data_IF_000551478123
#
_entry.id   IF_000551478123
#
_cell.length_a   1.000
_cell.length_b   1.000
_cell.length_c   1.000
_cell.angle_alpha   90.00
_cell.angle_beta   90.00
_cell.angle_gamma   90.00
#
_symmetry.space_group_name_H-M   'P 1'
#
loop_
_entity.id
_entity.type
_entity.pdbx_description
1 polymer ?
#
# COMPACT_ATOMS: atom_id res chain seq x y z
N UNK A 1 17.32 12.26 15.30
CA UNK A 1 16.41 13.48 14.73
C UNK A 1 15.48 13.70 15.96
N UNK A 2 16.00 14.88 16.85
CA UNK A 2 15.34 14.90 17.54
C UNK A 2 14.01 16.02 17.77
N UNK A 3 12.85 14.74 17.57
CA UNK A 3 11.27 14.87 18.18
C UNK A 3 11.19 16.01 19.46
N UNK A 4 10.76 17.35 19.55
CA UNK A 4 10.00 17.84 20.39
C UNK A 4 9.08 17.86 20.61
N UNK A 5 8.62 17.35 22.18
CA UNK A 5 7.33 18.03 22.85
C UNK A 5 6.66 17.06 22.19
N UNK A 6 5.82 17.32 21.65
CA UNK A 6 3.59 17.23 21.05
C UNK A 6 4.52 15.85 19.58
N UNK A 7 5.48 15.93 19.21
CA UNK A 7 5.68 15.09 18.10
C UNK A 7 6.30 13.83 19.20
N UNK A 8 7.35 13.54 20.10
CA UNK A 8 7.62 12.64 20.89
C UNK A 8 6.24 11.91 21.31
N UNK A 9 5.36 12.57 22.02
CA UNK A 9 4.18 12.28 22.60
C UNK A 9 3.00 11.62 21.23
N UNK A 10 2.74 11.90 19.84
CA UNK A 10 2.30 11.74 19.25
C UNK A 10 2.69 10.39 18.74
N UNK A 11 4.05 10.02 18.51
CA UNK A 11 4.91 8.51 18.07
C UNK A 11 4.81 7.81 19.10
N UNK A 12 4.47 8.46 20.38
CA UNK A 12 4.44 6.93 21.46
C UNK A 12 3.16 6.82 22.01
N UNK A 13 2.22 7.44 21.33
CA UNK A 13 0.09 6.88 21.19
C UNK A 13 0.35 6.33 20.32
N UNK A 14 1.32 6.38 18.86
CA UNK A 14 0.77 5.75 17.77
C UNK A 14 1.76 4.11 17.96
N UNK A 15 3.17 4.07 18.48
CA UNK A 15 3.60 2.97 18.80
C UNK A 15 2.63 1.90 20.06
N UNK A 16 2.56 2.63 21.44
CA UNK A 16 1.92 1.95 22.08
C UNK A 16 0.26 2.79 22.03
N UNK A 17 -0.53 2.21 21.16
CA UNK A 17 -2.35 2.39 21.24
C UNK A 17 -2.79 1.71 22.83
N UNK A 18 -3.30 2.43 23.45
CA UNK A 18 -4.32 1.99 24.97
C UNK A 18 -4.69 0.94 24.43
N UNK A 19 -4.50 -0.17 25.73
CA UNK A 19 -4.69 -1.18 25.39
C UNK A 19 -6.25 -1.40 26.12
N UNK A 20 -7.03 -2.09 24.89
CA UNK A 20 -8.50 -2.00 24.98
C UNK A 20 -9.48 -2.24 26.42
N UNK A 21 -9.16 -2.91 27.38
CA UNK A 21 -9.75 -2.70 28.63
C UNK A 21 -9.70 -1.16 29.01
N UNK A 22 -8.89 -0.59 28.92
CA UNK A 22 -8.61 0.81 29.58
C UNK A 22 -9.57 1.77 28.96
N UNK A 23 -9.04 1.85 27.16
CA UNK A 23 -10.42 2.48 26.37
C UNK A 23 -11.41 2.25 26.72
N UNK A 24 -12.12 1.13 27.16
CA UNK A 24 -13.13 0.10 27.28
C UNK A 24 -13.88 0.66 28.95
N UNK A 25 -13.02 1.12 29.72
CA UNK A 25 -13.53 1.85 31.20
C UNK A 25 -13.58 3.15 30.88
N UNK A 26 -12.93 3.86 30.45
CA UNK A 26 -13.09 5.28 29.59
C UNK A 26 -14.12 5.54 28.56
N UNK A 27 -14.61 4.74 28.09
CA UNK A 27 -15.96 4.72 27.35
C UNK A 27 -17.06 4.42 28.37
N UNK A 28 -16.97 3.70 28.58
CA UNK A 28 -17.79 3.20 30.05
C UNK A 28 -18.56 4.54 31.02
N UNK A 29 -17.36 5.48 31.54
CA UNK A 29 -17.65 6.02 31.86
C UNK A 29 -18.07 7.78 31.43
N UNK A 30 -17.21 7.87 30.14
CA UNK A 30 -17.91 8.79 28.98
C UNK A 30 -19.46 8.41 28.85
N UNK A 31 -19.78 7.52 28.53
CA UNK A 31 -21.28 6.92 28.33
C UNK A 31 -22.38 7.04 29.53
N UNK A 32 -21.87 6.80 30.65
CA UNK A 32 -21.99 7.31 32.04
C UNK A 32 -22.48 8.50 32.18
N UNK A 33 -22.03 9.73 31.28
CA UNK A 33 -21.91 11.24 31.56
C UNK A 33 -20.53 11.66 32.63
N UNK A 34 -19.97 11.00 33.39
CA UNK A 34 -18.74 11.06 34.13
C UNK A 34 -17.75 11.47 33.79
N UNK A 35 -17.36 11.06 32.16
CA UNK A 35 -15.57 11.88 31.56
C UNK A 35 -15.75 12.80 31.80
N UNK A 36 -14.80 13.42 31.88
CA UNK A 36 -14.53 15.12 31.74
C UNK A 36 -14.10 15.28 30.38
N UNK A 37 -13.79 16.46 29.85
CA UNK A 37 -13.40 16.53 28.53
C UNK A 37 -12.13 16.30 27.72
N UNK A 38 -10.86 16.25 29.01
CA UNK A 38 -9.66 15.48 28.79
C UNK A 38 -9.71 14.01 28.53
N UNK A 39 -10.75 13.58 29.13
CA UNK A 39 -11.19 11.62 28.83
C UNK A 39 -12.04 11.51 27.39
N UNK A 40 -13.00 12.65 27.08
CA UNK A 40 -13.08 12.64 25.36
C UNK A 40 -11.92 12.89 24.60
N UNK A 41 -11.15 14.23 24.91
CA UNK A 41 -10.25 14.34 23.85
C UNK A 41 -9.14 13.03 23.52
N UNK A 42 -9.05 12.22 25.02
CA UNK A 42 -8.26 11.06 25.10
C UNK A 42 -9.00 10.45 23.88
N UNK A 43 -9.93 9.62 24.12
CA UNK A 43 -10.24 8.89 23.18
C UNK A 43 -10.42 8.98 21.87
N UNK A 44 -10.89 10.24 21.78
CA UNK A 44 -10.73 10.77 19.72
C UNK A 44 -9.03 10.82 19.26
N UNK A 45 -8.32 10.63 20.17
CA UNK A 45 -6.60 10.96 19.97
C UNK A 45 -6.65 9.44 19.64
N UNK A 46 -6.94 8.45 20.30
CA UNK A 46 -6.84 7.19 20.32
C UNK A 46 -7.73 6.26 19.21
N UNK A 47 -9.00 6.92 18.90
CA UNK A 47 -9.47 6.61 17.66
C UNK A 47 -8.89 6.93 16.53
N UNK A 48 -8.58 8.29 16.45
CA UNK A 48 -7.53 8.75 15.36
C UNK A 48 -6.10 8.10 15.10
N UNK A 49 -5.71 7.60 15.99
CA UNK A 49 -4.29 6.81 16.58
C UNK A 49 -4.51 5.56 15.57
N UNK A 50 -5.57 4.75 15.83
CA UNK A 50 -5.97 3.11 14.91
C UNK A 50 -6.45 3.68 13.80
N UNK A 51 -7.51 4.17 13.63
CA UNK A 51 -7.26 4.98 12.01
C UNK A 51 -6.21 4.69 11.34
N UNK A 52 -5.58 6.21 11.86
CA UNK A 52 -3.91 6.33 11.16
C UNK A 52 -3.03 4.69 10.56
N UNK A 53 -2.96 3.99 11.53
CA UNK A 53 -2.17 3.23 11.51
C UNK A 53 -3.03 1.76 10.58
N UNK A 54 -4.00 1.68 10.88
CA UNK A 54 -4.82 0.93 9.43
C UNK A 54 -4.86 1.34 8.52
N UNK A 55 -4.97 3.04 8.23
CA UNK A 55 -5.20 2.68 7.10
C UNK A 55 -3.46 2.79 6.72
N UNK A 56 -2.44 2.88 7.56
CA UNK A 56 -0.95 3.28 7.00
C UNK A 56 -0.92 1.47 6.57
N UNK A 57 -1.18 0.39 7.92
CA UNK A 57 -1.28 -1.04 7.21
C UNK A 57 -1.83 -1.47 5.84
N UNK A 58 -3.23 -0.58 5.11
CA UNK A 58 -3.74 -0.43 4.31
C UNK A 58 -2.99 -0.28 2.99
N UNK A 59 -1.93 0.51 2.83
CA UNK A 59 -1.28 1.56 1.76
C UNK A 59 0.05 0.28 1.61
N UNK A 60 0.42 -0.29 2.53
CA UNK A 60 1.43 -1.09 2.50
C UNK A 60 1.10 -2.57 2.00
N UNK A 61 -0.13 -2.86 2.26
CA UNK A 61 -0.55 -4.09 1.64
C UNK A 61 -1.04 -4.20 0.90
N UNK A 62 -1.58 -3.04 -0.07
CA UNK A 62 -1.71 -2.38 -1.54
C UNK A 62 -0.50 -1.87 -2.28
N UNK A 63 0.99 -2.19 -1.50
CA UNK A 63 2.06 -1.67 -2.38
C UNK A 63 2.30 -0.02 -2.51
N UNK A 64 1.47 0.35 -1.86
CA UNK A 64 1.77 1.98 -2.16
C UNK A 64 2.53 2.69 -1.12
N UNK A 65 3.32 1.95 0.09
CA UNK A 65 4.48 1.72 0.36
C UNK A 65 5.28 1.05 0.54
N UNK A 66 6.32 1.00 0.67
CA UNK A 66 7.14 0.28 0.57
C UNK A 66 8.40 0.08 2.13
N UNK A 67 8.02 -0.72 2.59
CA UNK A 67 8.75 -1.08 4.33
C UNK A 67 10.02 -2.08 3.79
N UNK A 68 11.44 -1.19 4.37
CA UNK A 68 12.53 -1.76 4.60
C UNK A 68 13.20 -2.35 5.66
N UNK A 69 13.55 -3.40 6.39
CA UNK A 69 14.50 -3.22 7.46
C UNK A 69 14.90 -4.66 7.44
N UNK A 70 16.09 -4.83 8.78
CA UNK A 70 16.66 -5.42 9.01
C UNK A 70 16.10 -6.71 9.85
N UNK A 71 15.85 -7.52 8.89
CA UNK A 71 15.31 -8.83 9.22
C UNK A 71 15.99 -9.44 10.63
N UNK A 72 15.20 -9.79 11.60
CA UNK A 72 16.08 -10.31 12.93
C UNK A 72 16.90 -12.19 12.55
N UNK A 73 16.04 -12.39 11.42
CA UNK A 73 16.45 -14.25 11.17
C UNK A 73 17.64 -13.93 10.35
N UNK A 74 17.52 -13.24 9.33
CA UNK A 74 18.95 -13.44 8.58
C UNK A 74 20.14 -11.72 8.59
N UNK A 75 19.55 -11.28 9.75
CA UNK A 75 20.55 -10.17 9.67
C UNK A 75 21.04 -9.13 8.76
N UNK A 76 20.33 -9.22 7.32
CA UNK A 76 19.83 -8.45 6.39
C UNK A 76 18.97 -6.87 6.24
N UNK A 77 18.91 -6.61 5.55
CA UNK A 77 17.80 -5.26 5.13
C UNK A 77 17.58 -6.07 3.43
N UNK A 78 16.38 -6.23 4.06
CA UNK A 78 15.13 -6.93 3.17
C UNK A 78 13.81 -6.12 3.08
N UNK A 79 12.96 -6.01 1.83
CA UNK A 79 11.92 -5.37 2.12
C UNK A 79 10.67 -5.97 2.84
N UNK A 80 9.70 -6.00 3.50
CA UNK A 80 8.40 -6.15 4.12
C UNK A 80 7.28 -6.66 3.39
N UNK A 81 7.37 -7.84 2.57
CA UNK A 81 6.36 -8.07 1.88
C UNK A 81 4.66 -7.77 2.12
N UNK A 82 4.32 -7.37 1.22
CA UNK A 82 3.05 -7.09 0.90
C UNK A 82 1.67 -7.71 2.00
N UNK A 83 1.85 -9.63 2.23
CA UNK A 83 1.15 -9.86 3.09
C UNK A 83 1.91 -9.69 4.22
N UNK A 84 2.72 -9.59 4.83
CA UNK A 84 2.89 -8.71 5.95
C UNK A 84 2.78 -8.06 6.54
N UNK A 85 2.43 -6.62 6.06
CA UNK A 85 1.60 -5.53 6.46
C UNK A 85 0.67 -5.50 7.71
N UNK A 86 -0.07 -6.49 7.61
CA UNK A 86 -0.60 -6.54 9.48
C UNK A 86 0.48 -6.66 10.50
N UNK A 87 1.63 -6.37 10.04
CA UNK A 87 2.26 -6.02 11.49
C UNK A 87 2.32 -5.02 11.86
N UNK A 88 2.58 -5.07 13.40
CA UNK A 88 2.82 -4.41 14.12
C UNK A 88 4.09 -3.62 14.51
N UNK A 89 3.56 -1.63 14.28
CA UNK A 89 5.03 -1.18 14.33
C UNK A 89 5.28 -0.13 15.69
N UNK A 90 6.46 -0.36 15.97
CA UNK A 90 7.08 0.36 17.17
C UNK A 90 7.52 1.59 16.30
N UNK A 91 7.20 3.20 16.28
CA UNK A 91 7.57 3.79 15.55
C UNK A 91 8.56 4.40 16.17
N UNK A 92 8.64 4.51 17.45
CA UNK A 92 9.71 5.06 18.54
C UNK A 92 11.28 3.75 18.14
N UNK A 93 10.68 2.98 18.31
CA UNK A 93 11.95 1.70 18.15
C UNK A 93 12.07 1.58 16.41
N UNK A 94 11.52 2.27 15.51
CA UNK A 94 11.80 1.34 14.38
C UNK A 94 11.50 0.62 13.95
N UNK A 95 10.82 -0.62 14.81
CA UNK A 95 10.30 -2.18 14.69
C UNK A 95 9.25 -2.05 13.73
N UNK A 96 8.94 -3.18 12.94
CA UNK A 96 8.07 -3.90 12.82
C UNK A 96 7.83 -5.01 13.10
N UNK A 97 7.00 -5.71 13.51
CA UNK A 97 6.87 -7.28 14.10
C UNK A 97 5.00 -7.91 13.95
N UNK A 98 5.59 -9.27 13.62
CA UNK A 98 4.27 -9.77 13.57
C UNK A 98 4.58 -11.50 13.79
N UNK A 99 4.03 -12.06 14.62
CA UNK A 99 4.57 -13.56 15.17
C UNK A 99 6.25 -13.73 14.75
N UNK A 100 6.11 -14.50 14.56
CA UNK A 100 8.06 -14.70 14.19
C UNK A 100 8.51 -14.00 13.10
N UNK A 101 8.29 -12.91 12.97
CA UNK A 101 9.04 -12.19 11.59
C UNK A 101 8.90 -10.89 12.93
N UNK A 102 10.40 -9.95 12.92
CA UNK A 102 10.23 -9.25 13.81
C UNK A 102 11.92 -8.49 12.15
N UNK A 103 11.43 -6.96 12.18
CA UNK A 103 12.27 -6.01 11.57
C UNK A 103 12.81 -5.10 12.15
N UNK A 104 13.70 -4.49 12.28
CA UNK A 104 14.21 -3.52 13.05
C UNK A 104 15.31 -2.35 11.86
N UNK A 105 14.99 -1.11 12.37
CA UNK A 105 15.73 0.39 11.51
C UNK A 105 14.65 -0.06 10.12
N UNK A 106 13.14 0.02 10.51
CA UNK A 106 12.30 -0.14 9.64
C UNK A 106 12.45 1.54 8.35
N UNK A 107 12.45 0.94 6.95
CA UNK A 107 12.36 2.62 6.57
C UNK A 107 11.37 2.48 5.76
N UNK A 108 10.45 3.49 5.63
CA UNK A 108 9.37 3.83 4.48
C UNK A 108 9.62 4.75 3.48
N UNK A 109 9.89 4.10 2.48
CA UNK A 109 9.77 4.86 1.13
C UNK A 109 8.11 5.23 0.77
N UNK A 110 7.84 6.22 0.28
CA UNK A 110 6.71 6.23 -0.62
C UNK A 110 7.00 5.57 -1.83
N UNK A 111 6.03 5.26 -2.21
CA UNK A 111 6.64 4.14 -3.79
C UNK A 111 6.43 5.83 -4.70
N UNK A 112 6.96 6.55 -5.55
CA UNK A 112 7.06 7.06 -6.43
C UNK A 112 5.62 6.33 -7.32
N UNK A 113 4.65 7.04 -7.08
CA UNK A 113 3.52 6.21 -8.29
C UNK A 113 4.30 4.99 -9.53
N UNK A 114 4.40 4.11 -8.93
CA UNK A 114 5.02 3.57 -9.86
C UNK A 114 6.29 2.04 -9.52
N UNK A 115 5.40 1.15 -8.62
CA UNK A 115 5.50 -0.41 -8.77
C UNK A 115 3.94 -0.84 -7.89
N UNK A 116 3.04 -0.14 -8.59
CA UNK A 116 2.00 -1.41 -8.92
C UNK A 116 2.86 -1.65 -10.77
N UNK A 117 3.26 -3.10 -10.09
CA UNK A 117 3.52 -4.14 -11.23
C UNK A 117 3.48 -3.58 -12.77
N UNK A 118 3.93 -2.82 -13.53
CA UNK A 118 4.03 -2.34 -14.74
C UNK A 118 2.79 -2.13 -15.62
N UNK A 119 2.44 -0.79 -15.08
CA UNK A 119 1.01 -0.69 -16.30
C UNK A 119 0.69 -0.92 -17.18
N UNK A 120 1.63 -1.21 -18.30
CA UNK A 120 1.77 -2.16 -19.47
C UNK A 120 1.18 -3.19 -19.53
N UNK A 121 1.66 -4.29 -18.40
CA UNK A 121 1.18 -5.70 -18.09
C UNK A 121 -0.08 -4.98 -17.53
N UNK A 122 -0.43 -4.31 -16.96
CA UNK A 122 -1.63 -4.02 -16.10
C UNK A 122 -2.76 -3.77 -17.07
N UNK A 123 -2.67 -2.56 -18.04
CA UNK A 123 -3.07 -2.20 -19.34
C UNK A 123 -3.01 -3.68 -20.43
N UNK A 124 -2.23 -4.69 -20.54
CA UNK A 124 -2.36 -5.96 -21.58
C UNK A 124 -3.06 -6.77 -20.58
N UNK A 125 -3.25 -7.05 -19.37
CA UNK A 125 -4.34 -8.17 -18.44
C UNK A 125 -5.48 -7.25 -18.90
N UNK A 126 -5.64 -6.40 -19.33
CA UNK A 126 -7.26 -5.99 -18.84
C UNK A 126 -7.86 -6.02 -20.50
N UNK A 127 -6.89 -5.68 -21.92
CA UNK A 127 -7.05 -5.89 -23.00
C UNK A 127 -7.38 -7.55 -23.11
N UNK A 128 -6.61 -7.91 -22.75
CA UNK A 128 -6.84 -9.49 -22.63
C UNK A 128 -8.09 -10.51 -22.31
N UNK A 129 -8.76 -9.93 -21.14
CA UNK A 129 -10.04 -10.14 -20.52
C UNK A 129 -11.14 -9.64 -21.67
N UNK A 130 -11.05 -7.97 -22.06
CA UNK A 130 -11.66 -7.71 -22.47
C UNK A 130 -12.16 -7.80 -24.06
N UNK A 131 -10.78 -8.52 -24.20
CA UNK A 131 -11.24 -9.03 -25.92
C UNK A 131 -11.73 -9.99 -26.57
N UNK A 132 -12.69 -10.47 -25.86
CA UNK A 132 -13.85 -11.52 -26.17
C UNK A 132 -14.81 -10.45 -26.59
N UNK A 133 -15.24 -9.81 -25.94
CA UNK A 133 -16.08 -8.07 -25.61
C UNK A 133 -16.00 -7.61 -26.57
N UNK A 134 -15.08 -7.37 -26.39
CA UNK A 134 -14.44 -5.99 -27.85
C UNK A 134 -13.83 -5.97 -29.18
N UNK A 135 -13.97 -7.46 -29.04
CA UNK A 135 -13.30 -8.32 -30.67
C UNK A 135 -13.49 -7.77 -32.04
N UNK A 136 -13.90 -6.95 -32.00
CA UNK A 136 -13.74 -5.52 -33.30
C UNK A 136 -14.15 -3.95 -32.84
N UNK A 137 -14.04 -4.25 -31.78
CA UNK A 137 -14.05 -2.16 -31.07
C UNK A 137 -12.71 -1.36 -31.60
N UNK A 138 -13.37 0.08 -31.67
CA UNK A 138 -12.07 0.51 -32.91
C UNK A 138 -11.12 1.11 -31.23
N UNK A 139 -9.69 0.80 -31.80
CA UNK A 139 -8.69 0.94 -30.73
C UNK A 139 -8.73 2.35 -29.96
N UNK A 140 -9.35 3.24 -30.65
CA UNK A 140 -9.96 4.66 -30.17
C UNK A 140 -10.59 4.50 -28.93
N UNK A 141 -11.86 3.46 -28.75
CA UNK A 141 -12.56 3.42 -27.65
C UNK A 141 -12.20 2.43 -26.60
N UNK A 142 -11.41 1.50 -27.07
CA UNK A 142 -10.48 1.22 -26.08
C UNK A 142 -9.86 1.93 -25.13
N UNK A 143 -9.03 3.22 -25.56
CA UNK A 143 -7.97 3.76 -25.28
C UNK A 143 -9.08 4.77 -24.06
N UNK A 144 -9.88 5.43 -24.62
CA UNK A 144 -11.10 6.24 -23.86
C UNK A 144 -11.63 5.16 -23.00
N UNK A 145 -11.60 3.91 -22.76
CA UNK A 145 -11.98 2.92 -21.86
C UNK A 145 -11.36 2.67 -20.94
N UNK A 146 -10.09 2.23 -21.10
CA UNK A 146 -8.79 1.75 -20.60
C UNK A 146 -8.30 3.95 -19.61
N UNK A 147 -8.41 4.27 -20.27
CA UNK A 147 -8.27 6.23 -19.55
C UNK A 147 -9.32 6.37 -18.57
N UNK A 148 -10.42 6.12 -18.63
CA UNK A 148 -11.20 5.70 -18.01
C UNK A 148 -11.13 5.04 -16.40
N UNK A 149 -10.81 3.82 -16.83
CA UNK A 149 -10.71 2.73 -15.57
C UNK A 149 -9.09 2.95 -14.26
N UNK A 150 -7.95 3.41 -15.96
CA UNK A 150 -6.68 3.33 -15.72
C UNK A 150 -6.66 5.17 -14.81
N UNK A 151 -7.54 6.29 -15.28
CA UNK A 151 -7.36 7.19 -13.98
C UNK A 151 -5.85 7.97 -14.45
N UNK A 152 -5.36 8.64 -13.51
CA UNK A 152 -3.96 8.99 -13.24
C UNK A 152 -3.08 8.47 -13.69
N UNK A 153 -3.29 6.76 -13.73
CA UNK A 153 -1.86 5.81 -14.02
C UNK A 153 -1.88 5.54 -15.57
N UNK A 154 -2.95 6.23 -16.30
CA UNK A 154 -2.81 6.02 -17.85
C UNK A 154 -1.75 6.73 -18.54
N UNK A 155 -1.09 6.29 -19.61
CA UNK A 155 -0.41 6.85 -20.35
C UNK A 155 -0.94 6.18 -21.48
N UNK A 156 -0.27 7.05 -22.58
CA UNK A 156 -1.17 6.90 -24.20
C UNK A 156 0.23 5.86 -24.55
N UNK A 157 1.56 6.11 -23.70
CA UNK A 157 2.45 5.29 -24.24
C UNK A 157 2.14 3.93 -23.95
N UNK A 158 2.17 3.85 -22.46
CA UNK A 158 1.97 2.57 -21.88
C UNK A 158 0.61 1.58 -22.25
N UNK A 159 -0.49 2.70 -22.88
CA UNK A 159 -1.65 1.94 -23.44
C UNK A 159 -1.15 1.31 -25.02
N UNK A 160 -0.27 1.97 -25.67
CA UNK A 160 0.25 1.64 -26.92
C UNK A 160 1.05 0.27 -26.98
N UNK A 161 2.05 0.17 -26.00
CA UNK A 161 2.87 -0.58 -25.33
C UNK A 161 2.08 -2.01 -25.50
N UNK A 162 1.11 -1.66 -24.81
CA UNK A 162 0.15 -2.91 -23.75
C UNK A 162 -0.45 -3.59 -25.47
N UNK A 163 -1.25 -2.53 -25.93
CA UNK A 163 -1.93 -3.27 -27.48
C UNK A 163 -1.03 -3.71 -27.97
N UNK A 164 0.06 -3.31 -28.02
CA UNK A 164 1.06 -4.26 -29.66
C UNK A 164 1.01 -4.98 -28.81
N UNK A 165 1.65 -5.48 -27.71
CA UNK A 165 1.78 -7.14 -26.97
C UNK A 165 0.46 -7.62 -27.05
N UNK A 166 -0.35 -7.29 -26.99
CA UNK A 166 -1.58 -7.83 -26.72
C UNK A 166 -2.70 -8.02 -28.13
N UNK A 167 -2.21 -6.87 -29.21
CA UNK A 167 -2.74 -7.23 -30.43
C UNK A 167 -2.43 -7.73 -31.90
N UNK A 168 -1.00 -6.91 -31.71
CA UNK A 168 0.12 -7.32 -32.88
C UNK A 168 0.95 -8.60 -32.55
N UNK A 169 0.67 -9.42 -32.99
CA UNK A 169 1.34 -10.97 -33.66
C UNK A 169 2.70 -10.80 -33.55
N UNK A 170 3.73 -11.26 -33.44
CA UNK A 170 5.07 -10.88 -33.44
C UNK A 170 4.98 -11.52 -35.02
N UNK A 171 5.40 -10.52 -36.22
CA UNK A 171 5.80 -10.40 -37.20
C UNK A 171 6.74 -11.21 -37.43
N UNK A 172 7.26 -12.19 -37.13
CA UNK A 172 8.43 -13.26 -37.66
C UNK A 172 9.10 -13.15 -39.13
N UNK A 173 10.17 -12.33 -39.13
CA UNK A 173 11.03 -12.92 -40.05
C UNK A 173 11.57 -13.98 -40.49
N UNK A 174 11.05 -15.07 -41.37
CA UNK A 174 11.68 -16.37 -41.54
C UNK A 174 12.90 -16.13 -41.37
N UNK A 175 13.51 -17.04 -40.20
CA UNK A 175 15.66 -17.13 -40.41
C UNK A 175 15.36 -18.13 -41.46
N UNK A 176 16.45 -17.37 -42.66
CA UNK A 176 16.15 -17.66 -43.90
C UNK A 176 16.85 -19.34 -43.76
N UNK A 177 16.24 -19.92 -44.43
CA UNK A 177 16.41 -21.65 -44.85
C UNK A 177 17.95 -21.76 -45.57
N UNK A 178 19.15 -21.55 -44.11
CA UNK A 178 19.91 -22.26 -45.17
C UNK A 178 20.34 -23.86 -45.83
N UNK A 179 19.76 -24.11 -47.06
CA UNK A 179 20.34 -25.43 -47.22
C UNK A 179 19.76 -25.38 -48.94
#
# INVERSE_FOLDING_TARGET
MDLKGSDAKAVGTLSHPDPGMLAYYRRQVIAAGRGGPEALAAEDIYALAEKMIASFRELGASGQIIGDGIYSWTGLRQPIPPELWPVRFDFEANKASIDKFSYSHVTIDQHPAGHQGDVVARIAAWLTQHQLEYGKAPKKKLAADARAEFGSGYTERAFNEAYTAVYQRRRGRPKGSEK
#
